data_IF_352732812847
#
_entry.id   IF_352732812847
#
_cell.length_a   1.000
_cell.length_b   1.000
_cell.length_c   1.000
_cell.angle_alpha   90.00
_cell.angle_beta   90.00
_cell.angle_gamma   90.00
#
_symmetry.space_group_name_H-M   'P 1'
#
loop_
_entity.id
_entity.type
_entity.pdbx_description
1 polymer ?
#
# COMPACT_ATOMS: atom_id res chain seq x y z
N UNK A 1 -20.91 -17.15 34.29
CA UNK A 1 -19.09 -17.45 34.26
C UNK A 1 -18.50 -16.01 33.79
N UNK A 2 -17.76 -15.41 34.58
CA UNK A 2 -17.29 -13.91 34.64
C UNK A 2 -16.03 -14.44 33.26
N UNK A 3 -15.66 -15.76 33.46
CA UNK A 3 -14.28 -15.63 32.75
C UNK A 3 -14.62 -16.16 30.78
N UNK A 4 -16.02 -16.85 30.83
CA UNK A 4 -16.35 -16.96 29.33
C UNK A 4 -16.34 -15.88 28.91
N UNK A 5 -17.07 -14.56 29.40
CA UNK A 5 -17.68 -13.21 28.92
C UNK A 5 -16.28 -12.09 28.51
N UNK A 6 -15.02 -12.42 29.36
CA UNK A 6 -13.97 -11.91 29.08
C UNK A 6 -13.20 -12.60 27.79
N UNK A 7 -13.13 -13.97 27.75
CA UNK A 7 -12.59 -14.65 26.61
C UNK A 7 -13.28 -14.13 24.95
N UNK A 8 -14.94 -14.33 24.82
CA UNK A 8 -15.24 -13.07 23.73
C UNK A 8 -15.47 -12.41 24.26
N UNK A 9 -15.12 -11.29 24.97
CA UNK A 9 -14.56 -9.92 24.26
C UNK A 9 -12.94 -10.01 23.73
N UNK A 10 -12.33 -10.70 24.03
CA UNK A 10 -10.67 -10.48 24.09
C UNK A 10 -11.35 -10.93 22.50
N UNK A 11 -11.92 -12.65 22.04
CA UNK A 11 -12.41 -12.93 20.56
C UNK A 11 -12.19 -11.87 19.71
N UNK A 12 -13.28 -11.35 20.46
CA UNK A 12 -14.14 -9.62 19.61
C UNK A 12 -13.12 -9.32 19.48
N UNK A 13 -11.82 -8.61 19.95
CA UNK A 13 -11.23 -7.61 20.09
C UNK A 13 -9.86 -8.13 18.78
N UNK A 14 -9.43 -9.16 19.09
CA UNK A 14 -8.55 -10.08 18.08
C UNK A 14 -8.98 -10.22 16.72
N UNK A 15 -10.13 -10.15 16.58
CA UNK A 15 -10.71 -10.41 15.02
C UNK A 15 -11.18 -8.98 14.69
N UNK A 16 -11.40 -8.17 15.10
CA UNK A 16 -11.60 -6.71 14.75
C UNK A 16 -10.24 -6.16 14.11
N UNK A 17 -9.44 -6.08 15.06
CA UNK A 17 -7.78 -5.90 14.80
C UNK A 17 -7.46 -6.86 13.22
N UNK A 18 -7.69 -7.81 13.10
CA UNK A 18 -6.89 -9.13 11.89
C UNK A 18 -8.22 -8.35 10.62
N UNK A 19 -9.36 -7.54 11.04
CA UNK A 19 -10.20 -7.52 10.01
C UNK A 19 -9.62 -5.88 9.35
N UNK A 20 -9.34 -4.99 10.52
CA UNK A 20 -8.72 -4.01 10.11
C UNK A 20 -7.27 -4.20 9.35
N UNK A 21 -6.18 -5.44 9.75
CA UNK A 21 -4.91 -5.34 8.80
C UNK A 21 -5.35 -5.87 7.32
N UNK A 22 -6.72 -7.33 7.48
CA UNK A 22 -6.74 -7.11 5.98
C UNK A 22 -7.02 -6.03 5.27
N UNK A 23 -7.90 -5.26 5.69
CA UNK A 23 -8.38 -4.17 4.76
C UNK A 23 -7.31 -2.73 4.45
N UNK A 24 -6.52 -3.04 5.43
CA UNK A 24 -5.16 -2.13 5.31
C UNK A 24 -4.44 -2.47 4.55
N UNK A 25 -3.99 -3.87 3.98
CA UNK A 25 -3.41 -4.97 3.46
C UNK A 25 -3.98 -4.45 1.53
N UNK A 26 -5.32 -4.85 1.67
CA UNK A 26 -5.71 -4.68 0.50
C UNK A 26 -6.27 -3.41 0.17
N UNK A 27 -6.67 -2.26 0.49
CA UNK A 27 -6.16 -0.75 0.23
C UNK A 27 -4.74 -0.32 -0.35
N UNK A 28 -3.69 -1.00 0.19
CA UNK A 28 -2.20 -0.53 -0.24
C UNK A 28 -2.13 -1.09 -1.26
N UNK A 29 -2.53 -2.78 -1.53
CA UNK A 29 -2.32 -3.26 -2.64
C UNK A 29 -3.06 -2.23 -4.15
N UNK A 30 -4.13 -2.06 -3.74
CA UNK A 30 -4.63 -1.40 -4.81
C UNK A 30 -4.67 -0.05 -5.23
N UNK A 31 -3.76 0.75 -4.04
CA UNK A 31 -3.30 1.74 -4.36
C UNK A 31 -2.23 1.93 -5.24
N UNK A 32 -1.10 1.18 -4.83
CA UNK A 32 0.04 0.64 -5.25
C UNK A 32 0.02 -0.37 -6.75
N UNK A 33 -1.29 -0.95 -7.07
CA UNK A 33 -1.37 -0.73 -7.97
C UNK A 33 -1.97 0.70 -9.33
N UNK A 34 -2.67 1.10 -8.47
CA UNK A 34 -2.77 2.42 -9.03
C UNK A 34 -1.71 3.23 -9.65
N UNK A 35 -1.06 3.59 -9.04
CA UNK A 35 0.73 3.80 -8.97
C UNK A 35 1.75 3.28 -9.80
N UNK A 36 1.39 1.76 -9.99
CA UNK A 36 1.64 1.46 -11.43
C UNK A 36 1.87 1.83 -12.72
N UNK A 37 -0.11 2.46 -12.59
CA UNK A 37 -0.64 2.48 -14.30
C UNK A 37 -0.19 3.77 -14.29
N UNK A 38 -0.77 4.86 -13.43
CA UNK A 38 -0.53 5.80 -12.97
C UNK A 38 1.38 6.15 -13.89
N UNK A 39 2.60 5.35 -13.45
CA UNK A 39 4.02 5.62 -13.93
C UNK A 39 3.76 5.28 -15.31
N UNK A 40 3.42 4.37 -15.74
CA UNK A 40 3.07 3.99 -17.09
C UNK A 40 2.45 4.40 -18.25
N UNK A 41 1.70 5.45 -17.82
CA UNK A 41 0.95 6.44 -18.14
C UNK A 41 1.48 7.82 -18.59
N UNK A 42 2.64 8.39 -17.37
CA UNK A 42 3.59 9.32 -17.61
C UNK A 42 4.56 8.88 -18.02
N UNK A 43 5.00 8.23 -18.22
CA UNK A 43 6.49 7.77 -19.14
C UNK A 43 5.75 7.75 -20.90
N UNK A 44 4.56 7.08 -20.60
CA UNK A 44 3.99 7.32 -21.91
C UNK A 44 3.76 8.58 -22.58
N UNK A 45 3.45 9.72 -22.05
CA UNK A 45 3.41 10.79 -21.89
C UNK A 45 4.44 11.69 -22.51
N UNK A 46 5.35 11.51 -21.63
CA UNK A 46 6.69 12.08 -21.37
C UNK A 46 7.50 11.66 -23.15
N UNK A 47 7.52 10.10 -23.72
CA UNK A 47 7.66 10.21 -24.72
C UNK A 47 7.28 10.78 -25.81
N UNK A 48 6.38 11.45 -26.01
CA UNK A 48 5.05 12.21 -26.60
C UNK A 48 5.34 13.39 -26.36
N UNK A 49 5.96 14.71 -25.10
CA UNK A 49 5.77 15.30 -24.88
C UNK A 49 7.13 16.31 -25.56
N UNK A 50 7.28 17.15 -26.27
CA UNK A 50 8.43 18.39 -26.78
C UNK A 50 8.59 19.36 -26.21
N UNK A 51 7.67 19.33 -25.26
CA UNK A 51 7.69 20.89 -24.07
C UNK A 51 8.60 20.27 -22.96
N UNK A 52 9.66 21.02 -22.97
CA UNK A 52 10.90 20.92 -22.05
C UNK A 52 10.35 21.26 -20.22
N UNK A 53 9.93 22.32 -20.35
CA UNK A 53 8.70 22.06 -18.94
C UNK A 53 8.13 21.61 -18.50
N UNK A 54 6.99 20.88 -19.60
CA UNK A 54 6.31 20.01 -19.53
C UNK A 54 6.95 18.34 -19.12
N UNK A 55 8.15 18.16 -19.74
CA UNK A 55 9.32 16.63 -19.69
C UNK A 55 9.26 16.82 -18.17
N UNK A 56 9.82 17.81 -17.56
CA UNK A 56 10.54 17.78 -16.35
C UNK A 56 9.59 17.97 -15.44
N UNK A 57 8.56 18.61 -15.74
CA UNK A 57 7.33 18.29 -14.88
C UNK A 57 7.06 16.72 -14.75
N UNK A 58 6.82 16.13 -15.60
CA UNK A 58 6.41 14.51 -15.75
C UNK A 58 7.37 13.61 -15.07
N UNK A 59 8.86 13.99 -15.19
CA UNK A 59 9.96 13.47 -14.42
C UNK A 59 10.14 13.29 -13.33
N UNK A 60 9.57 14.79 -12.39
CA UNK A 60 9.52 14.93 -11.33
C UNK A 60 8.47 14.22 -10.48
N UNK A 61 7.10 14.03 -11.36
CA UNK A 61 5.78 12.77 -10.74
C UNK A 61 6.55 11.77 -10.86
N UNK A 62 7.34 10.91 -12.09
CA UNK A 62 7.77 9.85 -12.24
C UNK A 62 8.26 9.23 -10.80
N UNK A 63 9.89 10.42 -10.35
CA UNK A 63 10.31 10.39 -9.50
C UNK A 63 9.42 10.30 -8.03
N UNK A 64 8.59 10.70 -8.06
CA UNK A 64 7.85 10.96 -6.53
C UNK A 64 6.65 9.15 -6.55
N UNK A 65 6.93 8.98 -7.82
CA UNK A 65 6.02 7.92 -8.34
C UNK A 65 6.41 6.83 -7.91
N UNK A 66 7.68 6.53 -8.20
CA UNK A 66 8.65 5.81 -7.96
C UNK A 66 9.12 5.59 -6.76
N UNK A 67 9.10 6.63 -5.91
CA UNK A 67 9.89 6.97 -4.13
C UNK A 67 8.80 6.16 -3.72
N UNK A 68 7.51 6.55 -3.75
CA UNK A 68 6.40 6.18 -2.68
C UNK A 68 5.57 4.49 -3.13
N UNK A 69 6.08 3.95 -4.08
CA UNK A 69 5.99 2.86 -4.50
C UNK A 69 6.69 2.16 -3.51
N UNK A 70 7.88 2.40 -3.76
CA UNK A 70 9.22 1.83 -3.43
C UNK A 70 8.85 1.60 -1.89
N UNK A 71 8.14 2.75 -1.43
CA UNK A 71 8.02 3.14 0.42
C UNK A 71 6.96 1.98 0.77
N UNK A 72 5.96 1.55 -0.38
CA UNK A 72 4.18 1.42 -0.18
C UNK A 72 4.29 -0.41 -0.27
N UNK A 73 5.54 -0.78 -1.23
CA UNK A 73 6.08 -1.97 -1.43
C UNK A 73 6.40 -3.24 -0.10
N UNK A 74 7.54 -2.17 0.63
CA UNK A 74 8.01 -2.52 1.75
C UNK A 74 6.72 -2.78 3.11
N UNK A 75 5.87 -1.89 3.40
CA UNK A 75 4.48 -1.42 4.16
C UNK A 75 3.90 -2.99 4.10
N UNK A 76 3.86 -3.26 2.75
CA UNK A 76 3.02 -4.52 2.04
C UNK A 76 3.46 -6.22 2.31
N UNK A 77 5.27 -5.55 2.96
CA UNK A 77 6.07 -6.79 2.80
C UNK A 77 5.74 -7.12 4.48
N UNK A 78 5.97 -5.94 5.07
CA UNK A 78 5.57 -5.90 6.66
C UNK A 78 4.23 -6.44 7.07
N UNK A 79 3.04 -5.68 6.56
CA UNK A 79 1.46 -6.44 6.88
C UNK A 79 2.06 -7.25 6.04
N UNK A 80 2.35 -8.74 5.18
CA UNK A 80 2.54 -9.79 4.89
C UNK A 80 2.92 -10.64 6.20
N UNK A 81 4.22 -10.29 6.42
CA UNK A 81 4.98 -10.94 7.89
C UNK A 81 4.28 -10.71 8.86
N UNK A 82 3.68 -9.75 9.48
CA UNK A 82 2.56 -9.27 10.47
C UNK A 82 1.37 -10.84 10.40
N UNK A 83 0.95 -10.39 9.09
CA UNK A 83 0.32 -11.73 8.67
C UNK A 83 0.20 -13.28 9.06
N UNK A 84 1.55 -13.43 8.70
CA UNK A 84 1.76 -14.94 8.67
C UNK A 84 2.39 -15.26 10.05
N UNK A 85 2.61 -14.80 11.15
CA UNK A 85 2.82 -14.83 12.25
C UNK A 85 4.53 -14.91 12.55
N UNK A 86 5.19 -14.42 11.48
CA UNK A 86 6.70 -14.44 11.24
C UNK A 86 7.40 -12.87 11.60
N UNK A 87 7.15 -12.46 12.71
CA UNK A 87 7.88 -11.57 13.35
C UNK A 87 8.37 -11.70 13.79
N UNK A 88 9.56 -11.39 13.54
CA UNK A 88 10.95 -11.96 14.10
C UNK A 88 11.39 -10.64 14.89
#
# INVERSE_FOLDING_TARGET
>A
MKIKRLLDKLSGILNDERKKQIEKYKSLKKVLKALRNAKVILEETLAQTNDEELQHEIESRLQIISAQRKKGLKVLKDLKRERKGTAV
#
